data_IF_326890717203
#
_entry.id   IF_326890717203
#
_cell.length_a   1.000
_cell.length_b   1.000
_cell.length_c   1.000
_cell.angle_alpha   90.00
_cell.angle_beta   90.00
_cell.angle_gamma   90.00
#
_symmetry.space_group_name_H-M   'P 1'
#
loop_
_entity.id
_entity.type
_entity.pdbx_description
1 polymer ?
#
# COMPACT_ATOMS: atom_id res chain seq x y z
N UNK A 1 -20.34 -1.96 28.66
CA UNK A 1 -19.72 -2.84 27.42
C UNK A 1 -20.31 -3.96 27.27
N UNK A 2 -21.07 -4.62 26.25
CA UNK A 2 -21.24 -5.96 26.16
C UNK A 2 -20.14 -6.84 25.98
N UNK A 3 -18.94 -6.98 27.06
CA UNK A 3 -17.79 -8.02 27.52
C UNK A 3 -17.16 -7.73 25.82
N UNK A 4 -17.18 -8.85 25.49
CA UNK A 4 -16.25 -9.16 24.32
C UNK A 4 -16.70 -8.68 23.15
N UNK A 5 -17.92 -7.74 23.06
CA UNK A 5 -18.36 -7.19 21.64
C UNK A 5 -17.53 -5.92 21.46
N UNK A 6 -18.51 -5.33 20.13
CA UNK A 6 -17.86 -3.96 19.86
C UNK A 6 -18.80 -3.10 20.31
N UNK A 7 -20.07 -3.59 20.74
CA UNK A 7 -21.20 -2.96 21.19
C UNK A 7 -21.52 -2.75 22.40
N UNK A 8 -22.05 -1.19 22.84
CA UNK A 8 -21.88 -0.94 24.58
C UNK A 8 -23.72 -0.43 24.73
N UNK A 9 -23.99 -0.66 25.48
CA UNK A 9 -25.58 -0.03 25.63
C UNK A 9 -25.18 1.62 26.27
N UNK A 10 -26.12 1.97 25.91
CA UNK A 10 -26.18 3.71 25.99
C UNK A 10 -27.28 3.91 26.92
N UNK A 11 -28.33 3.63 26.90
CA UNK A 11 -29.01 3.49 28.18
C UNK A 11 -29.78 1.74 29.26
N UNK A 12 -29.38 1.55 29.75
CA UNK A 12 -29.89 0.62 30.76
C UNK A 12 -31.03 1.05 31.59
N UNK A 13 -32.25 0.27 30.84
CA UNK A 13 -34.18 0.48 32.46
C UNK A 13 -33.84 -0.77 32.05
N UNK A 14 -34.14 -1.26 33.55
CA UNK A 14 -34.28 -2.59 33.94
C UNK A 14 -35.98 -2.17 35.09
N UNK A 15 -37.37 -2.22 34.72
CA UNK A 15 -38.40 -2.32 34.74
C UNK A 15 -38.78 -4.13 35.12
N UNK A 16 -37.97 -4.46 35.92
CA UNK A 16 -38.67 -5.74 36.20
C UNK A 16 -38.88 -6.35 37.97
N UNK A 17 -39.46 -6.87 38.55
CA UNK A 17 -39.31 -7.13 39.86
C UNK A 17 -38.01 -8.04 40.22
N UNK A 18 -37.66 -8.35 41.52
CA UNK A 18 -36.48 -8.92 41.39
C UNK A 18 -36.58 -10.52 41.03
N UNK A 19 -36.01 -10.79 40.00
CA UNK A 19 -36.45 -12.17 39.50
C UNK A 19 -34.75 -12.91 39.39
N UNK A 20 -34.75 -13.80 39.89
CA UNK A 20 -33.51 -15.11 39.61
C UNK A 20 -33.12 -15.21 38.29
N UNK A 21 -32.70 -15.03 37.24
CA UNK A 21 -31.94 -15.14 36.46
C UNK A 21 -30.91 -16.04 36.21
N UNK A 22 -30.54 -17.19 35.42
CA UNK A 22 -29.41 -18.16 35.43
C UNK A 22 -28.10 -17.59 34.59
N UNK A 23 -27.10 -17.34 34.84
CA UNK A 23 -26.37 -16.81 33.99
C UNK A 23 -26.38 -17.54 32.59
N UNK A 24 -26.27 -19.10 32.57
CA UNK A 24 -26.17 -19.77 31.64
C UNK A 24 -27.20 -18.63 30.24
N UNK A 25 -28.28 -18.47 30.71
CA UNK A 25 -29.62 -17.99 29.84
C UNK A 25 -29.12 -16.66 29.61
N UNK A 26 -28.96 -15.75 30.61
CA UNK A 26 -28.10 -14.40 30.54
C UNK A 26 -27.07 -14.52 29.24
N UNK A 27 -25.80 -15.12 29.03
CA UNK A 27 -24.72 -15.63 28.44
C UNK A 27 -25.19 -15.80 26.81
N UNK A 28 -26.45 -16.54 27.27
CA UNK A 28 -27.28 -16.87 25.61
C UNK A 28 -28.15 -15.78 25.19
N UNK A 29 -29.03 -14.80 25.53
CA UNK A 29 -29.29 -13.71 25.10
C UNK A 29 -28.30 -12.57 24.88
N UNK A 30 -27.09 -12.66 25.11
CA UNK A 30 -25.91 -11.71 25.05
C UNK A 30 -25.67 -12.29 23.88
N UNK A 31 -25.31 -13.61 23.77
CA UNK A 31 -24.80 -13.89 22.04
C UNK A 31 -25.80 -13.46 21.25
N UNK A 32 -27.37 -14.29 21.44
CA UNK A 32 -28.18 -13.59 20.01
C UNK A 32 -28.07 -11.91 20.27
N UNK A 33 -28.23 -11.35 21.03
CA UNK A 33 -28.09 -9.83 21.18
C UNK A 33 -27.19 -9.10 20.15
N UNK A 34 -25.65 -10.22 20.00
CA UNK A 34 -24.22 -9.49 19.31
C UNK A 34 -24.68 -9.70 18.07
N UNK A 35 -24.82 -11.13 17.76
CA UNK A 35 -25.16 -11.43 16.57
C UNK A 35 -26.50 -10.18 15.88
N UNK A 36 -27.77 -10.41 16.58
CA UNK A 36 -28.46 -9.23 15.97
C UNK A 36 -28.28 -8.05 15.49
N UNK A 37 -27.32 -7.66 16.57
CA UNK A 37 -26.27 -6.31 16.11
C UNK A 37 -25.27 -6.28 15.27
N UNK A 38 -24.69 -7.28 14.87
CA UNK A 38 -23.74 -7.84 13.66
C UNK A 38 -24.69 -7.63 12.24
N UNK A 39 -25.82 -8.38 12.03
CA UNK A 39 -26.87 -8.38 11.22
C UNK A 39 -27.07 -6.89 11.02
N UNK A 40 -27.61 -6.22 11.61
CA UNK A 40 -28.65 -5.14 11.73
C UNK A 40 -27.01 -4.39 11.30
N UNK A 41 -25.98 -3.90 12.00
CA UNK A 41 -24.96 -3.37 11.12
C UNK A 41 -24.69 -3.36 9.97
N UNK A 42 -23.98 -5.05 9.64
CA UNK A 42 -23.83 -5.11 7.93
C UNK A 42 -24.89 -4.77 6.97
N UNK A 43 -26.13 -4.74 7.37
CA UNK A 43 -27.45 -4.80 6.51
C UNK A 43 -27.54 -2.73 6.79
N UNK A 44 -27.31 -2.16 7.49
CA UNK A 44 -27.09 -0.73 7.81
C UNK A 44 -25.83 0.03 6.89
N UNK A 45 -24.79 -1.05 6.65
CA UNK A 45 -23.87 -0.33 6.36
C UNK A 45 -23.96 -0.30 4.68
N UNK A 46 -23.61 1.34 4.59
CA UNK A 46 -23.89 1.79 3.53
C UNK A 46 -22.44 2.28 2.16
N UNK A 47 -22.23 1.54 1.35
CA UNK A 47 -20.58 2.06 0.53
C UNK A 47 -21.01 3.05 0.66
N UNK A 48 -19.98 3.47 0.89
CA UNK A 48 -19.49 4.91 0.49
C UNK A 48 -18.91 5.36 -1.08
N UNK A 49 -19.59 6.09 -1.43
CA UNK A 49 -18.94 6.41 -3.00
C UNK A 49 -18.17 7.48 -3.48
N UNK A 50 -16.89 7.31 -4.88
CA UNK A 50 -16.17 8.24 -4.35
C UNK A 50 -16.77 9.60 -4.61
N UNK A 51 -16.37 10.55 -3.72
CA UNK A 51 -16.57 12.11 -3.50
C UNK A 51 -16.31 12.61 -5.21
N UNK A 52 -16.95 13.45 -5.78
CA UNK A 52 -17.14 13.82 -7.03
C UNK A 52 -15.80 15.00 -6.85
N UNK A 53 -15.50 14.84 -8.49
CA UNK A 53 -13.79 15.80 -8.40
C UNK A 53 -14.07 17.19 -7.78
N UNK A 54 -13.64 17.92 -7.41
CA UNK A 54 -13.22 19.65 -7.28
C UNK A 54 -13.42 20.66 -8.53
N UNK A 55 -14.00 21.37 -8.12
CA UNK A 55 -14.44 23.00 -9.62
C UNK A 55 -13.85 23.92 -8.93
N UNK A 56 -12.57 24.15 -9.50
CA UNK A 56 -11.65 23.77 -10.66
C UNK A 56 -10.87 22.02 -10.10
N UNK A 57 -10.93 21.38 -11.17
CA UNK A 57 -10.30 20.01 -10.97
C UNK A 57 -8.68 20.69 -9.93
N UNK A 58 -8.30 19.53 -9.16
CA UNK A 58 -7.13 19.88 -8.51
C UNK A 58 -5.76 19.77 -9.22
N UNK A 59 -4.44 20.29 -9.39
CA UNK A 59 -3.63 19.96 -10.13
C UNK A 59 -2.35 19.27 -9.39
N UNK A 60 -1.49 18.30 -9.75
CA UNK A 60 -0.63 17.40 -9.71
C UNK A 60 0.65 18.34 -9.12
N UNK A 61 1.25 17.95 -7.58
CA UNK A 61 1.84 19.10 -7.25
C UNK A 61 3.76 19.07 -8.31
N UNK A 62 3.81 18.04 -9.04
CA UNK A 62 4.73 17.77 -9.70
C UNK A 62 4.18 17.91 -11.68
N UNK A 63 5.11 18.56 -12.59
CA UNK A 63 4.40 18.82 -13.64
C UNK A 63 5.81 17.25 -14.40
N UNK A 64 6.87 17.32 -13.87
CA UNK A 64 6.87 15.76 -14.79
C UNK A 64 7.62 14.03 -13.87
N UNK A 65 6.94 13.61 -14.43
CA UNK A 65 6.89 12.32 -13.19
C UNK A 65 8.13 11.10 -13.92
N UNK A 66 9.21 11.02 -12.73
CA UNK A 66 9.81 9.96 -13.59
C UNK A 66 9.56 8.80 -13.77
N UNK A 67 10.37 7.86 -14.04
CA UNK A 67 10.02 5.91 -13.86
C UNK A 67 9.68 5.96 -12.60
N UNK A 68 10.01 6.31 -11.16
CA UNK A 68 10.05 6.13 -9.64
C UNK A 68 8.56 6.45 -9.73
N UNK A 69 7.39 7.28 -10.62
CA UNK A 69 6.25 7.57 -9.84
C UNK A 69 5.42 6.24 -10.32
N UNK A 70 5.93 5.02 -11.50
CA UNK A 70 5.00 3.73 -11.93
C UNK A 70 3.88 3.88 -12.84
N UNK A 71 4.35 4.99 -13.52
CA UNK A 71 2.87 5.10 -14.48
C UNK A 71 3.19 4.42 -15.71
N UNK A 72 2.55 3.08 -15.45
CA UNK A 72 3.01 2.22 -16.73
C UNK A 72 1.67 2.00 -17.71
N UNK A 73 0.55 2.17 -16.97
CA UNK A 73 -0.38 1.98 -18.36
C UNK A 73 -1.11 3.28 -18.79
N UNK A 74 -1.66 3.23 -20.13
CA UNK A 74 -2.49 4.00 -20.53
C UNK A 74 -3.44 4.85 -19.65
N UNK A 75 -4.17 4.40 -18.92
CA UNK A 75 -4.98 4.97 -18.07
C UNK A 75 -4.83 5.72 -16.87
N UNK A 76 -3.40 5.39 -16.12
CA UNK A 76 -2.76 6.04 -15.61
C UNK A 76 -1.98 7.25 -16.10
N UNK A 77 -1.44 7.10 -17.70
CA UNK A 77 -0.98 8.12 -18.51
C UNK A 77 -1.84 9.32 -18.03
N UNK A 78 -3.38 9.19 -18.94
CA UNK A 78 -4.32 10.30 -19.35
C UNK A 78 -4.68 10.55 -17.86
N UNK A 79 -4.54 9.94 -16.44
CA UNK A 79 -5.25 10.41 -15.30
C UNK A 79 -4.21 11.83 -14.77
N UNK A 80 -2.69 11.92 -14.85
CA UNK A 80 -1.61 12.51 -14.76
C UNK A 80 -1.91 13.99 -15.53
N UNK A 81 -1.74 13.49 -17.15
CA UNK A 81 -1.85 14.52 -17.74
C UNK A 81 -3.05 15.39 -17.73
N UNK A 82 -4.47 14.88 -17.28
CA UNK A 82 -5.92 15.54 -17.24
C UNK A 82 -5.36 16.51 -15.68
N UNK A 83 -4.51 16.09 -14.95
CA UNK A 83 -3.99 16.48 -13.60
C UNK A 83 -2.89 17.49 -13.41
N UNK A 84 -2.38 18.07 -15.05
CA UNK A 84 -1.66 19.22 -15.14
C UNK A 84 -0.28 18.52 -15.17
N UNK A 85 0.35 17.39 -15.26
CA UNK A 85 1.60 16.40 -15.55
C UNK A 85 1.72 16.72 -17.53
N UNK A 86 3.00 17.25 -17.24
CA UNK A 86 3.60 17.36 -18.84
C UNK A 86 4.28 16.01 -19.34
N UNK A 87 5.31 15.92 -18.57
CA UNK A 87 6.22 15.22 -18.89
C UNK A 87 6.01 13.70 -18.43
N UNK A 88 5.99 12.59 -18.57
CA UNK A 88 5.79 11.42 -17.87
C UNK A 88 6.71 10.24 -18.55
N UNK A 89 7.82 9.78 -18.04
CA UNK A 89 8.87 8.78 -18.17
C UNK A 89 7.67 7.29 -17.92
N UNK A 90 8.26 6.89 -18.95
CA UNK A 90 8.24 4.91 -19.22
C UNK A 90 8.53 4.99 -17.75
N UNK A 91 7.40 3.92 -16.95
CA UNK A 91 8.00 2.92 -15.72
C UNK A 91 8.68 2.32 -15.84
N UNK A 92 9.21 1.74 -15.01
CA UNK A 92 10.77 1.01 -14.88
C UNK A 92 10.58 -0.75 -15.54
N UNK A 93 9.40 -1.01 -15.37
CA UNK A 93 8.62 -2.54 -16.00
C UNK A 93 8.45 -2.47 -17.36
N UNK A 94 8.60 -1.18 -18.00
CA UNK A 94 8.54 -0.84 -19.53
C UNK A 94 9.72 -1.09 -20.33
N UNK A 95 10.93 -1.69 -19.42
CA UNK A 95 11.93 -1.85 -19.85
C UNK A 95 12.90 -1.01 -20.59
N UNK A 96 12.63 0.24 -20.72
CA UNK A 96 13.06 1.46 -21.03
C UNK A 96 14.39 1.82 -20.41
N UNK A 97 14.40 2.05 -19.48
CA UNK A 97 15.78 2.11 -18.36
C UNK A 97 16.85 0.48 -18.20
N UNK A 98 17.43 0.78 -19.07
CA UNK A 98 18.39 -0.26 -18.93
C UNK A 98 20.08 0.10 -18.36
N UNK A 99 19.69 1.59 -17.48
CA UNK A 99 21.04 1.55 -16.58
C UNK A 99 20.91 1.11 -15.10
N UNK A 100 21.76 1.69 -14.58
CA UNK A 100 22.18 1.79 -12.95
C UNK A 100 20.86 2.49 -11.98
N UNK A 101 19.86 2.25 -12.03
CA UNK A 101 18.69 3.00 -11.51
C UNK A 101 18.24 2.68 -9.73
N UNK A 102 17.76 3.83 -9.35
CA UNK A 102 16.94 3.24 -8.18
C UNK A 102 16.07 2.71 -7.80
N UNK A 103 16.12 1.41 -7.80
CA UNK A 103 15.05 0.23 -7.67
C UNK A 103 14.21 0.55 -5.99
N UNK A 104 14.75 0.93 -5.05
CA UNK A 104 14.26 0.96 -3.88
C UNK A 104 14.53 2.12 -3.55
N UNK A 105 13.80 3.09 -2.98
CA UNK A 105 14.18 4.07 -1.97
C UNK A 105 13.48 4.32 -0.86
N UNK A 106 14.23 4.13 0.31
CA UNK A 106 14.05 3.55 2.00
C UNK A 106 14.36 5.13 2.57
N UNK A 107 14.09 5.10 3.80
CA UNK A 107 14.63 5.87 5.03
C UNK A 107 15.14 5.31 5.98
N UNK A 108 15.30 4.09 5.72
CA UNK A 108 15.88 3.29 6.72
C UNK A 108 17.64 2.94 6.35
N UNK A 109 18.38 3.78 6.86
CA UNK A 109 19.73 3.61 6.58
C UNK A 109 20.80 3.03 7.22
N UNK A 110 21.35 1.98 6.46
CA UNK A 110 22.47 1.32 6.99
C UNK A 110 23.43 2.21 7.54
N UNK A 111 23.92 3.10 7.11
CA UNK A 111 24.92 4.11 7.51
C UNK A 111 24.47 4.47 8.59
N UNK A 112 23.08 4.90 9.63
CA UNK A 112 22.99 5.30 10.53
C UNK A 112 23.04 3.78 11.69
N UNK A 113 21.97 2.53 10.91
CA UNK A 113 22.74 1.06 11.97
C UNK A 113 23.99 0.89 12.45
N UNK A 114 24.84 1.07 11.24
CA UNK A 114 26.10 0.97 11.85
C UNK A 114 27.26 2.51 12.26
N UNK A 115 26.08 3.14 12.95
CA UNK A 115 27.01 4.33 13.42
C UNK A 115 27.66 5.54 12.52
N UNK A 116 27.76 4.83 11.45
CA UNK A 116 28.36 5.63 10.10
C UNK A 116 28.20 6.90 9.76
N UNK A 117 26.85 7.20 10.22
CA UNK A 117 26.04 8.79 10.03
C UNK A 117 26.46 9.99 9.85
N UNK A 118 27.03 10.89 8.90
CA UNK A 118 27.17 11.84 9.17
C UNK A 118 26.98 13.04 10.49
N UNK A 119 25.43 12.87 10.30
CA UNK A 119 24.52 13.90 10.36
C UNK A 119 24.93 13.62 12.01
N UNK A 120 24.69 12.09 12.41
CA UNK A 120 24.93 11.69 14.19
C UNK A 120 26.58 12.36 14.58
N UNK A 121 27.67 11.67 13.62
CA UNK A 121 29.20 12.04 13.83
C UNK A 121 28.93 13.56 14.29
N UNK A 122 29.19 14.12 15.14
CA UNK A 122 29.70 15.71 15.98
C UNK A 122 31.09 15.25 15.92
N UNK A 123 32.15 15.84 15.47
CA UNK A 123 33.03 16.13 15.87
C UNK A 123 34.18 14.85 15.63
N UNK A 124 33.92 13.71 15.36
CA UNK A 124 35.25 12.42 16.16
C UNK A 124 35.41 11.92 14.87
N UNK A 125 34.28 11.91 13.74
CA UNK A 125 34.55 10.78 12.62
C UNK A 125 34.82 11.96 11.62
N UNK A 126 36.60 11.97 11.39
CA UNK A 126 37.12 12.37 10.45
C UNK A 126 36.22 11.74 8.91
N UNK A 127 35.38 12.22 7.75
CA UNK A 127 34.81 11.27 6.72
C UNK A 127 35.77 10.63 6.34
N UNK A 128 35.92 9.22 6.88
CA UNK A 128 36.52 8.16 5.91
C UNK A 128 35.26 7.96 5.21
N UNK A 129 35.93 8.36 3.95
CA UNK A 129 35.13 8.03 2.38
C UNK A 129 34.44 6.48 2.93
N UNK A 130 33.11 6.62 3.06
CA UNK A 130 32.44 5.53 3.61
C UNK A 130 32.32 4.17 2.26
N UNK A 131 32.77 3.14 2.82
CA UNK A 131 33.07 2.13 1.72
C UNK A 131 32.04 1.90 1.16
N UNK A 132 31.98 2.22 -0.41
CA UNK A 132 30.62 1.88 -0.82
C UNK A 132 30.09 0.48 -0.38
N UNK A 133 28.60 0.27 0.15
CA UNK A 133 28.06 -0.71 0.62
C UNK A 133 27.20 -1.30 -0.49
N UNK A 134 27.20 -2.49 -0.94
CA UNK A 134 26.64 -2.88 -1.56
C UNK A 134 25.85 -4.43 -0.72
N UNK A 135 24.34 -4.94 -1.26
CA UNK A 135 23.47 -5.80 -0.73
C UNK A 135 24.16 -7.08 -1.47
N UNK A 136 24.24 -8.32 -1.49
CA UNK A 136 24.70 -9.46 -1.87
C UNK A 136 23.67 -10.32 -1.78
N UNK A 137 22.44 -11.01 -2.44
CA UNK A 137 21.74 -11.59 -2.42
C UNK A 137 22.42 -12.68 -3.50
N UNK A 138 22.75 -13.58 -3.35
CA UNK A 138 23.06 -15.32 -4.50
C UNK A 138 24.14 -14.83 -5.53
N UNK A 139 24.13 -14.27 -6.70
CA UNK A 139 24.70 -14.15 -7.43
C UNK A 139 24.62 -12.38 -7.77
N UNK A 140 24.35 -11.61 -7.19
CA UNK A 140 23.22 -10.20 -7.27
C UNK A 140 24.04 -9.45 -5.98
N UNK A 141 24.82 -8.51 -6.93
CA UNK A 141 25.47 -7.50 -6.09
C UNK A 141 24.24 -5.85 -6.46
N UNK A 142 23.56 -5.19 -5.32
CA UNK A 142 23.35 -4.44 -5.84
C UNK A 142 23.92 -2.84 -5.20
N UNK A 143 24.39 -1.89 -5.60
CA UNK A 143 25.31 -0.68 -4.71
C UNK A 143 24.04 -0.14 -3.90
N UNK A 144 24.41 0.47 -2.66
CA UNK A 144 23.96 1.42 -1.90
C UNK A 144 24.23 2.76 -2.21
N UNK A 145 23.44 3.75 -2.43
CA UNK A 145 24.26 5.03 -2.54
C UNK A 145 23.29 5.73 -1.41
N UNK A 146 23.68 6.67 -0.89
CA UNK A 146 23.20 7.22 0.35
C UNK A 146 22.53 8.72 0.39
N UNK A 147 21.69 9.11 0.52
CA UNK A 147 21.29 10.83 0.39
C UNK A 147 20.88 11.07 1.69
N UNK A 148 22.20 11.62 2.35
CA UNK A 148 21.94 12.27 4.21
C UNK A 148 21.23 12.88 3.89
N UNK A 149 20.76 14.59 2.84
CA UNK A 149 20.26 15.72 3.04
C UNK A 149 18.62 15.07 3.19
N UNK A 150 17.67 14.27 2.04
CA UNK A 150 16.46 14.18 3.00
C UNK A 150 16.22 12.41 3.63
N UNK A 151 17.90 11.92 3.78
CA UNK A 151 17.98 10.66 4.83
C UNK A 151 17.58 9.54 4.32
N UNK A 152 17.57 9.39 3.28
CA UNK A 152 17.53 8.60 1.98
C UNK A 152 18.72 7.64 2.18
N UNK A 153 18.29 6.31 1.93
CA UNK A 153 19.01 5.15 1.44
C UNK A 153 18.33 4.51 -0.04
N UNK A 154 19.57 4.33 -1.26
CA UNK A 154 19.14 4.07 -2.52
C UNK A 154 19.68 2.92 -2.95
N UNK A 155 18.96 1.55 -3.19
CA UNK A 155 19.11 0.93 -3.25
C UNK A 155 19.33 1.35 -5.24
N UNK A 156 20.46 0.48 -5.84
CA UNK A 156 20.26 0.86 -7.33
C UNK A 156 20.48 -0.43 -7.98
N UNK A 157 19.69 -0.69 -8.81
CA UNK A 157 20.32 -2.08 -9.33
C UNK A 157 19.85 -1.83 -10.86
N UNK A 158 20.06 -2.80 -12.21
CA UNK A 158 20.12 -2.72 -13.02
C UNK A 158 19.30 -3.89 -13.46
N UNK A 159 18.57 -3.76 -14.39
CA UNK A 159 17.52 -5.06 -14.89
C UNK A 159 18.49 -5.70 -15.58
N UNK A 160 17.84 -7.29 -15.49
CA UNK A 160 18.56 -8.42 -16.10
C UNK A 160 18.19 -8.45 -17.47
N UNK A 161 19.34 -8.82 -18.04
CA UNK A 161 19.00 -9.28 -19.73
C UNK A 161 17.63 -10.60 -19.80
N UNK A 162 17.91 -11.52 -18.77
CA UNK A 162 16.33 -12.56 -19.25
C UNK A 162 15.11 -11.61 -18.94
N UNK A 163 15.02 -10.79 -18.18
CA UNK A 163 13.54 -9.96 -17.57
C UNK A 163 13.48 -9.13 -19.16
N UNK A 164 14.75 -9.14 -19.19
CA UNK A 164 14.11 -7.84 -20.86
C UNK A 164 13.97 -9.01 -22.05
N UNK A 165 14.32 -10.23 -21.65
CA UNK A 165 13.67 -11.17 -23.05
C UNK A 165 12.43 -11.63 -22.35
N UNK A 166 11.27 -11.21 -21.23
CA UNK A 166 10.21 -11.71 -20.75
C UNK A 166 9.11 -10.77 -21.16
N UNK A 167 8.40 -10.93 -21.81
CA UNK A 167 6.92 -10.46 -22.15
C UNK A 167 6.44 -9.43 -21.35
N UNK A 168 6.22 -8.06 -21.55
CA UNK A 168 5.88 -6.55 -20.62
C UNK A 168 4.58 -7.75 -19.55
N UNK A 169 4.94 -6.49 -18.87
CA UNK A 169 3.79 -6.94 -18.03
C UNK A 169 2.46 -6.40 -18.80
N UNK A 170 1.29 -7.47 -18.55
CA UNK A 170 0.06 -6.90 -19.01
C UNK A 170 0.04 -6.87 -20.62
N UNK A 171 0.79 -7.34 -21.28
CA UNK A 171 0.98 -7.55 -22.41
C UNK A 171 0.83 -8.51 -23.24
N UNK A 172 1.02 -9.71 -21.99
CA UNK A 172 0.11 -11.21 -22.52
C UNK A 172 -1.65 -10.98 -21.77
N UNK A 173 -1.68 -10.89 -22.74
CA UNK A 173 -3.58 -11.30 -22.43
C UNK A 173 -3.87 -12.84 -22.39
N UNK A 174 -3.68 -12.57 -21.44
CA UNK A 174 -4.40 -14.22 -21.41
C UNK A 174 -5.86 -13.96 -21.55
N UNK A 175 -6.18 -14.41 -22.49
CA UNK A 175 -7.61 -14.38 -22.95
C UNK A 175 -8.39 -14.99 -22.14
N UNK A 176 -8.25 -14.51 -21.53
CA UNK A 176 -9.43 -14.68 -20.23
C UNK A 176 -11.18 -13.87 -20.69
N UNK A 177 -11.89 -14.52 -21.43
CA UNK A 177 -13.09 -14.16 -21.75
C UNK A 177 -13.86 -13.24 -20.92
N UNK A 178 -14.24 -12.53 -20.55
CA UNK A 178 -15.20 -11.76 -19.48
C UNK A 178 -16.32 -13.10 -18.62
N UNK A 179 -16.39 -14.19 -20.09
CA UNK A 179 -17.40 -15.18 -19.23
C UNK A 179 -16.54 -16.36 -18.14
N UNK A 180 -15.49 -16.22 -19.13
CA UNK A 180 -14.26 -17.06 -18.16
C UNK A 180 -14.19 -16.31 -16.84
N UNK A 181 -13.79 -15.48 -16.98
CA UNK A 181 -13.52 -14.47 -15.42
C UNK A 181 -14.88 -14.31 -14.30
N UNK A 182 -16.03 -14.67 -14.95
CA UNK A 182 -17.19 -14.66 -14.02
C UNK A 182 -17.87 -15.55 -13.80
N UNK A 183 -17.15 -17.09 -14.33
CA UNK A 183 -17.46 -17.77 -13.29
C UNK A 183 -16.17 -18.02 -12.42
N UNK A 184 -15.17 -17.35 -12.22
CA UNK A 184 -14.24 -17.67 -10.66
C UNK A 184 -14.68 -16.51 -9.94
N UNK A 185 -15.86 -15.72 -10.04
CA UNK A 185 -16.54 -14.96 -9.26
C UNK A 185 -17.28 -15.99 -8.12
N UNK A 186 -16.88 -15.54 -6.80
CA UNK A 186 -18.09 -16.17 -5.84
C UNK A 186 -19.38 -15.80 -6.32
N UNK A 187 -20.19 -17.02 -6.34
CA UNK A 187 -21.31 -16.54 -6.39
C UNK A 187 -22.32 -15.89 -5.68
N UNK A 188 -22.74 -15.01 -5.96
CA UNK A 188 -23.69 -13.87 -4.83
C UNK A 188 -25.05 -14.72 -4.05
N UNK A 189 -25.02 -15.10 -2.96
CA UNK A 189 -25.52 -15.72 -2.13
C UNK A 189 -26.96 -14.52 -1.66
N UNK A 190 -28.14 -15.00 -2.46
CA UNK A 190 -28.84 -14.28 -2.13
C UNK A 190 -29.45 -13.51 -3.00
N UNK A 191 -29.78 -13.66 -4.18
CA UNK A 191 -30.77 -12.90 -5.54
C UNK A 191 -31.65 -14.10 -5.70
#
# INVERSE_FOLDING_TARGET
KLEQTSYYPRDVQVNLPPLFIPNSLLNQLRRETAEMLDEARLNAWQRGTRKPVSVPPPVYPETHLSFLANVYNHKARAFYQRYGVQLIDAAYEAHEEKGDVPVMITKHCLRFAFNLCPKQAKGSIKSWKATPMQLIHGDEVLTLKFDCRPCEMHVVGKIKNHILKMPLPGSIVASVSPDELMKTLPKRKGA
#
